data_IF_470929856562
#
_entry.id   IF_470929856562
#
_cell.length_a   1.000
_cell.length_b   1.000
_cell.length_c   1.000
_cell.angle_alpha   90.00
_cell.angle_beta   90.00
_cell.angle_gamma   90.00
#
_symmetry.space_group_name_H-M   'P 1'
#
loop_
_entity.id
_entity.type
_entity.pdbx_description
1 polymer ?
#
# COMPACT_ATOMS: atom_id res chain seq x y z
N UNK A 1 -2.45 18.04 13.30
CA UNK A 1 -2.29 16.84 12.89
C UNK A 1 -2.48 15.61 13.71
N UNK A 2 -1.93 15.71 14.93
CA UNK A 2 -2.34 14.62 15.74
C UNK A 2 -3.99 14.93 16.54
N UNK A 3 -4.49 15.31 16.95
CA UNK A 3 -5.99 15.94 16.59
C UNK A 3 -6.66 15.23 15.83
N UNK A 4 -7.10 15.27 14.27
CA UNK A 4 -7.42 14.75 13.28
C UNK A 4 -7.22 13.14 13.37
N UNK A 5 -5.69 13.07 13.84
CA UNK A 5 -5.90 11.12 14.07
C UNK A 5 -6.43 10.96 14.98
N UNK A 6 -6.00 11.16 15.73
CA UNK A 6 -6.92 11.15 17.22
C UNK A 6 -8.67 10.57 16.97
N UNK A 7 -8.82 11.88 16.48
CA UNK A 7 -10.74 11.60 15.84
C UNK A 7 -11.02 10.80 15.41
N UNK A 8 -10.16 10.07 14.16
CA UNK A 8 -9.93 9.18 12.89
C UNK A 8 -9.96 7.76 13.61
N UNK A 9 -9.40 7.55 14.94
CA UNK A 9 -9.07 6.29 15.48
C UNK A 9 -10.40 6.11 16.64
N UNK A 10 -10.41 7.19 17.45
CA UNK A 10 -11.99 7.54 18.17
C UNK A 10 -13.07 7.02 17.17
N UNK A 11 -13.13 7.51 16.47
CA UNK A 11 -14.39 7.10 15.10
C UNK A 11 -14.66 5.69 14.80
N UNK A 12 -13.22 5.50 14.92
CA UNK A 12 -13.22 3.92 13.79
C UNK A 12 -13.57 3.27 15.35
N UNK A 13 -13.03 3.20 16.27
CA UNK A 13 -13.32 2.57 17.75
C UNK A 13 -14.50 2.02 18.03
N UNK A 14 -15.41 3.32 18.18
CA UNK A 14 -16.74 4.01 18.51
C UNK A 14 -17.21 2.84 17.39
N UNK A 15 -17.16 3.02 16.30
CA UNK A 15 -17.87 1.99 15.07
C UNK A 15 -17.80 0.91 14.69
N UNK A 16 -16.51 0.02 15.23
CA UNK A 16 -16.45 -0.74 15.78
C UNK A 16 -17.09 -2.03 16.80
N UNK A 17 -17.63 -0.80 17.99
CA UNK A 17 -18.07 -1.53 19.13
C UNK A 17 -19.17 -1.35 18.61
N UNK A 18 -19.55 -1.05 17.74
CA UNK A 18 -21.56 -1.42 16.86
C UNK A 18 -21.52 -1.95 16.19
N UNK A 19 -20.37 -2.81 15.63
CA UNK A 19 -20.67 -4.01 14.72
C UNK A 19 -20.61 -5.17 15.56
N UNK A 20 -21.57 -5.57 16.67
CA UNK A 20 -21.63 -6.73 17.88
C UNK A 20 -22.19 -8.34 17.33
N UNK A 21 -23.30 -7.10 16.05
CA UNK A 21 -23.95 -8.25 15.52
C UNK A 21 -23.35 -9.07 15.03
N UNK A 22 -22.28 -8.74 14.42
CA UNK A 22 -21.30 -9.83 13.33
C UNK A 22 -19.50 -9.84 14.14
N UNK A 23 -19.89 -10.87 14.62
CA UNK A 23 -18.09 -11.38 16.03
C UNK A 23 -17.11 -11.71 14.42
N UNK A 24 -17.20 -11.75 13.68
CA UNK A 24 -16.17 -11.92 12.58
C UNK A 24 -15.47 -10.91 11.98
N UNK A 25 -17.00 -10.31 11.96
CA UNK A 25 -16.23 -8.52 11.25
C UNK A 25 -15.79 -8.16 11.86
N UNK A 26 -16.18 -7.92 13.25
CA UNK A 26 -15.81 -7.07 14.79
C UNK A 26 -14.45 -7.14 14.35
N UNK A 27 -14.21 -8.70 14.86
CA UNK A 27 -13.00 -8.80 15.38
C UNK A 27 -11.85 -8.53 14.23
N UNK A 28 -12.18 -8.49 13.26
CA UNK A 28 -10.88 -7.89 11.95
C UNK A 28 -10.96 -6.84 11.26
N UNK A 29 -12.03 -5.91 11.91
CA UNK A 29 -12.16 -4.24 11.93
C UNK A 29 -11.81 -3.80 13.38
N UNK A 30 -11.61 -5.05 14.59
CA UNK A 30 -11.05 -4.14 16.14
C UNK A 30 -9.41 -4.32 15.33
N UNK A 31 -8.70 -5.79 15.02
CA UNK A 31 -7.10 -5.48 14.32
C UNK A 31 -7.01 -4.31 13.68
N UNK A 32 -7.85 -4.06 12.63
CA UNK A 32 -7.33 -2.98 11.77
C UNK A 32 -7.31 -1.54 12.20
N UNK A 33 -8.20 -1.20 13.47
CA UNK A 33 -8.17 -0.25 14.26
C UNK A 33 -7.69 -0.24 15.17
N UNK A 34 -6.85 -1.60 15.71
CA UNK A 34 -5.71 -1.17 16.19
C UNK A 34 -4.48 -0.82 15.88
N UNK A 35 -4.51 -1.49 14.42
CA UNK A 35 -3.48 -1.55 13.23
C UNK A 35 -2.60 0.19 13.59
N UNK A 36 -4.12 0.39 12.74
CA UNK A 36 -3.77 2.02 12.71
C UNK A 36 -4.25 2.85 13.97
N UNK A 37 -4.36 2.53 14.78
CA UNK A 37 -4.03 3.43 16.27
C UNK A 37 -2.39 3.24 16.63
N UNK A 38 -1.76 1.91 16.46
CA UNK A 38 -0.38 1.34 17.20
C UNK A 38 0.53 2.45 15.68
N UNK A 39 -0.14 2.15 14.65
CA UNK A 39 0.68 2.66 13.45
C UNK A 39 1.01 4.66 13.60
N UNK A 40 -0.01 4.63 14.04
CA UNK A 40 0.19 6.49 14.70
C UNK A 40 0.92 6.62 15.86
N UNK A 41 0.79 6.01 16.97
CA UNK A 41 1.76 5.85 17.93
C UNK A 41 3.70 5.67 17.19
N UNK A 42 3.54 4.74 16.94
CA UNK A 42 4.85 4.55 16.42
C UNK A 42 5.53 5.23 14.95
N UNK A 43 4.49 5.88 14.37
CA UNK A 43 5.13 6.89 13.17
C UNK A 43 5.47 8.11 14.05
N UNK A 44 4.78 8.53 15.19
CA UNK A 44 5.07 9.54 15.76
C UNK A 44 5.50 9.72 17.52
N UNK A 45 6.38 8.29 17.16
CA UNK A 45 6.98 8.46 18.77
C UNK A 45 7.69 9.28 19.90
N UNK A 46 8.47 10.10 19.10
CA UNK A 46 9.10 11.35 19.27
C UNK A 46 8.08 12.06 20.68
N UNK A 47 6.49 12.26 20.01
CA UNK A 47 5.44 13.59 20.35
C UNK A 47 4.93 12.66 21.87
N UNK A 48 5.60 11.20 21.88
CA UNK A 48 4.42 10.39 22.89
C UNK A 48 5.47 10.08 23.90
N UNK A 49 6.76 10.30 23.93
CA UNK A 49 8.17 10.38 24.45
C UNK A 49 8.66 11.38 25.69
N UNK A 50 7.78 12.80 25.21
CA UNK A 50 8.12 14.11 25.07
C UNK A 50 7.98 14.73 26.17
N UNK A 51 6.86 14.40 26.94
CA UNK A 51 6.17 14.72 27.86
C UNK A 51 6.37 13.56 28.83
N UNK A 52 7.24 12.28 28.67
CA UNK A 52 6.98 11.29 29.51
C UNK A 52 6.23 10.47 30.26
N UNK A 53 4.73 11.02 29.41
CA UNK A 53 3.77 10.06 29.41
C UNK A 53 3.85 8.62 29.01
N UNK A 54 4.42 8.67 28.11
CA UNK A 54 4.50 7.11 27.84
C UNK A 54 6.24 6.90 27.85
N UNK A 55 6.71 5.84 28.35
CA UNK A 55 7.85 5.27 28.39
C UNK A 55 8.79 4.58 27.48
N UNK A 56 9.79 4.44 27.23
CA UNK A 56 10.48 4.11 26.16
C UNK A 56 10.31 2.50 26.36
N UNK A 57 10.03 1.55 27.35
CA UNK A 57 9.64 0.20 27.68
C UNK A 57 8.27 0.00 26.87
N UNK A 58 7.58 1.23 27.00
CA UNK A 58 6.34 1.31 26.70
C UNK A 58 6.16 1.39 24.86
N UNK A 59 7.14 2.07 24.37
CA UNK A 59 6.86 2.26 23.17
C UNK A 59 7.91 0.76 22.61
N UNK A 60 8.61 0.20 23.12
CA UNK A 60 8.85 -1.10 22.60
C UNK A 60 7.86 -2.01 22.90
N UNK A 61 7.01 -1.94 23.73
CA UNK A 61 5.81 -3.15 23.89
C UNK A 61 4.96 -2.73 22.58
N UNK A 62 4.43 -1.21 22.25
CA UNK A 62 3.96 -0.57 21.12
C UNK A 62 4.38 -1.30 19.98
N UNK A 63 6.12 -1.24 19.47
CA UNK A 63 6.46 -1.69 18.30
C UNK A 63 6.11 -3.11 18.28
N UNK A 64 6.46 -4.16 19.51
CA UNK A 64 6.21 -5.15 19.17
C UNK A 64 4.75 -5.88 18.90
N UNK A 65 3.72 -4.96 19.53
CA UNK A 65 2.64 -5.24 18.94
C UNK A 65 1.99 -5.18 17.69
N UNK A 66 3.09 -3.88 17.10
CA UNK A 66 2.22 -3.40 15.96
C UNK A 66 2.65 -4.41 14.65
N UNK A 67 4.02 -5.24 14.83
CA UNK A 67 4.38 -6.32 14.05
C UNK A 67 3.78 -7.50 14.04
N UNK A 68 3.50 -7.86 15.74
CA UNK A 68 2.63 -9.23 15.53
C UNK A 68 1.64 -9.38 14.92
N UNK A 69 0.74 -7.75 14.98
CA UNK A 69 -0.63 -7.65 14.36
C UNK A 69 -0.85 -7.53 12.87
N UNK A 70 0.50 -7.11 12.21
CA UNK A 70 0.81 -7.05 10.94
C UNK A 70 0.77 -8.51 10.36
N UNK A 71 1.33 -9.52 11.53
CA UNK A 71 1.21 -11.21 10.83
C UNK A 71 0.04 -11.88 11.03
N UNK A 72 -0.88 -10.95 11.79
CA UNK A 72 -2.22 -11.35 12.24
C UNK A 72 -3.27 -11.05 10.63
N UNK A 73 -3.09 -9.78 10.24
CA UNK A 73 -3.76 -8.73 9.57
C UNK A 73 -3.20 -9.92 8.16
N UNK A 74 -2.14 -9.70 7.78
CA UNK A 74 -1.74 -10.71 6.58
C UNK A 74 -2.78 -11.79 5.92
N UNK A 75 -2.74 -12.80 6.73
CA UNK A 75 -3.82 -13.99 6.34
C UNK A 75 -5.32 -13.33 5.87
N UNK A 76 -5.82 -11.86 6.04
CA UNK A 76 -7.07 -11.35 5.62
C UNK A 76 -6.85 -10.16 4.71
N UNK A 77 -5.48 -9.52 4.92
CA UNK A 77 -5.53 -8.82 3.61
C UNK A 77 -5.53 -8.94 2.06
N UNK A 78 -5.85 -10.22 1.45
CA UNK A 78 -6.30 -9.61 0.07
C UNK A 78 -7.97 -9.94 0.27
N UNK A 79 -8.70 -10.28 1.24
CA UNK A 79 -10.00 -10.57 1.56
C UNK A 79 -10.82 -9.22 1.75
N UNK A 80 -9.91 -8.44 2.47
CA UNK A 80 -10.20 -6.97 2.88
C UNK A 80 -10.34 -6.44 2.05
N UNK A 81 -9.07 -6.35 0.53
CA UNK A 81 -9.32 -5.02 -0.28
C UNK A 81 -10.26 -5.64 -1.20
N UNK A 82 -10.31 -7.24 -1.90
CA UNK A 82 -11.70 -7.75 -2.38
C UNK A 82 -12.94 -7.54 -1.52
N UNK A 83 -12.85 -7.00 -0.31
CA UNK A 83 -14.20 -6.50 0.38
C UNK A 83 -14.98 -5.38 -0.40
N UNK A 84 -13.70 -4.36 -1.15
CA UNK A 84 -14.10 -3.55 -1.99
C UNK A 84 -14.86 -3.18 -3.10
N UNK A 85 -14.85 -4.64 -3.27
CA UNK A 85 -15.84 -4.69 -4.78
C UNK A 85 -15.38 -4.32 -5.93
N UNK A 86 -14.19 -3.80 -6.62
CA UNK A 86 -13.79 -2.93 -7.44
C UNK A 86 -13.32 -4.26 -8.54
N UNK A 87 -13.73 -3.74 -9.89
CA UNK A 87 -14.13 -4.35 -10.85
C UNK A 87 -12.46 -4.46 -11.80
N UNK A 88 -11.58 -5.14 -12.02
CA UNK A 88 -10.92 -4.53 -13.11
C UNK A 88 -10.94 -3.32 -14.12
N UNK A 89 -11.79 -3.45 -14.69
CA UNK A 89 -12.44 -1.90 -15.33
C UNK A 89 -12.54 -0.57 -14.51
N UNK A 90 -12.55 -0.58 -13.40
CA UNK A 90 -13.03 0.66 -12.07
C UNK A 90 -11.32 0.45 -11.95
N UNK A 91 -10.79 -0.51 -11.86
CA UNK A 91 -9.10 -0.15 -10.66
C UNK A 91 -8.60 -0.22 -12.07
N UNK A 92 -8.73 -0.79 -13.05
CA UNK A 92 -7.54 -0.64 -14.30
C UNK A 92 -6.11 -0.92 -13.99
N UNK A 93 -5.73 -1.77 -13.30
CA UNK A 93 -4.56 -1.79 -12.75
C UNK A 93 -4.08 -3.46 -13.23
N UNK A 94 -3.11 -3.53 -14.31
CA UNK A 94 -2.71 -4.75 -14.73
C UNK A 94 -1.75 -5.53 -12.92
N UNK A 95 -1.33 -4.45 -12.32
CA UNK A 95 -0.67 -5.33 -10.80
C UNK A 95 -1.68 -6.31 -10.43
N UNK A 96 -3.11 -5.10 -9.75
CA UNK A 96 -3.99 -5.56 -9.31
C UNK A 96 -5.11 -5.90 -9.79
N UNK A 97 -4.94 -7.06 -11.16
CA UNK A 97 -5.68 -7.69 -11.60
C UNK A 97 -6.28 -8.94 -10.46
N UNK A 98 -7.70 -9.08 -10.40
CA UNK A 98 -8.26 -10.01 -9.65
C UNK A 98 -7.99 -11.29 -9.37
N UNK A 99 -7.85 -12.19 -11.30
CA UNK A 99 -7.27 -13.31 -11.51
C UNK A 99 -5.78 -13.69 -11.14
N UNK A 100 -5.29 -12.36 -10.82
CA UNK A 100 -3.78 -12.87 -10.54
C UNK A 100 -3.09 -12.98 -11.85
N UNK A 101 -3.71 -12.88 -13.15
CA UNK A 101 -2.76 -12.76 -14.34
C UNK A 101 -1.59 -11.59 -14.18
N UNK A 102 -1.31 -11.20 -13.72
CA UNK A 102 -0.31 -10.15 -13.50
C UNK A 102 0.77 -9.79 -14.82
N UNK A 103 2.00 -10.59 -14.95
CA UNK A 103 2.64 -10.53 -16.03
C UNK A 103 2.19 -10.73 -17.25
N UNK A 104 1.02 -11.83 -17.52
CA UNK A 104 0.45 -11.63 -18.91
C UNK A 104 0.21 -9.93 -19.31
N UNK A 105 -1.07 -9.64 -18.11
CA UNK A 105 -1.27 -7.95 -18.39
C UNK A 105 -0.35 -7.28 -18.86
N UNK A 106 0.81 -7.06 -17.71
CA UNK A 106 1.79 -6.26 -18.18
C UNK A 106 2.28 -6.11 -19.13
N UNK A 107 2.67 -7.37 -19.87
CA UNK A 107 3.18 -7.54 -21.64
C UNK A 107 2.26 -7.06 -22.10
N UNK A 108 0.99 -7.57 -22.37
CA UNK A 108 -0.03 -6.94 -23.18
C UNK A 108 -0.23 -5.56 -23.23
N UNK A 109 -0.09 -4.89 -22.22
CA UNK A 109 -0.31 -3.36 -21.55
C UNK A 109 1.41 -2.71 -22.46
N UNK A 110 2.49 -3.37 -22.01
CA UNK A 110 3.59 -2.73 -22.46
C UNK A 110 3.89 -2.74 -24.22
N UNK A 111 2.92 -3.98 -24.93
CA UNK A 111 3.28 -4.28 -25.73
C UNK A 111 2.16 -3.34 -26.94
N UNK A 112 1.04 -2.55 -25.78
CA UNK A 112 0.17 -1.54 -26.29
C UNK A 112 0.47 0.03 -26.08
N UNK A 113 1.89 -0.25 -25.59
CA UNK A 113 2.42 1.17 -25.42
C UNK A 113 3.15 1.81 -27.01
N UNK A 114 2.28 3.42 -27.30
CA UNK A 114 2.63 4.07 -28.68
C UNK A 114 4.36 3.79 -28.94
N UNK A 115 5.25 3.49 -27.94
CA UNK A 115 6.91 3.88 -27.94
C UNK A 115 7.22 2.45 -28.65
N UNK A 116 6.28 1.39 -28.94
CA UNK A 116 7.10 0.56 -29.11
C UNK A 116 6.84 0.58 -30.73
N UNK A 117 6.50 1.30 -31.78
CA UNK A 117 6.75 1.80 -32.92
C UNK A 117 8.19 2.82 -32.98
N UNK A 118 8.38 2.08 -34.40
CA UNK A 118 9.75 2.52 -34.58
C UNK A 118 9.72 4.08 -34.47
N UNK A 119 11.19 4.74 -33.19
CA UNK A 119 11.05 5.76 -33.24
C UNK A 119 11.71 6.55 -34.42
N UNK A 120 10.99 7.91 -35.16
CA UNK A 120 11.59 8.83 -36.04
C UNK A 120 13.37 9.43 -35.35
N UNK A 121 13.38 9.51 -34.20
CA UNK A 121 14.67 9.79 -33.44
C UNK A 121 15.75 8.70 -33.87
N UNK A 122 15.58 7.25 -34.34
CA UNK A 122 16.46 6.40 -34.99
C UNK A 122 16.99 7.23 -35.61
N UNK A 123 16.37 6.87 -36.91
CA UNK A 123 16.93 7.61 -38.36
C UNK A 123 17.33 8.91 -38.18
N UNK A 124 16.89 10.09 -37.72
CA UNK A 124 17.36 11.10 -37.38
C UNK A 124 18.77 11.47 -37.03
N UNK A 125 19.06 10.80 -35.67
CA UNK A 125 20.04 10.85 -34.50
C UNK A 125 20.79 10.04 -34.20
N UNK A 126 20.73 8.53 -33.98
CA UNK A 126 21.12 7.23 -33.68
C UNK A 126 21.99 7.02 -34.80
N UNK A 127 21.29 6.82 -36.44
CA UNK A 127 21.93 5.62 -36.73
C UNK A 127 23.19 7.04 -37.72
N UNK A 128 22.63 8.13 -37.94
CA UNK A 128 24.28 8.80 -38.23
C UNK A 128 25.45 8.91 -37.47
N UNK A 129 25.09 8.72 -36.22
CA UNK A 129 26.17 8.27 -35.09
C UNK A 129 26.50 7.41 -34.98
N UNK A 130 25.97 6.34 -35.20
CA UNK A 130 25.92 4.72 -34.96
C UNK A 130 27.87 4.59 -36.50
N UNK A 131 26.90 5.37 -37.55
CA UNK A 131 27.61 5.08 -38.65
C UNK A 131 29.22 5.64 -38.91
N UNK A 132 28.80 6.71 -38.59
CA UNK A 132 30.13 8.10 -38.47
C UNK A 132 31.28 7.29 -37.31
N UNK A 133 30.76 6.48 -36.06
CA UNK A 133 32.20 5.94 -35.43
C UNK A 133 32.76 4.83 -36.15
N UNK A 134 32.00 4.60 -36.63
CA UNK A 134 33.23 2.84 -37.72
C UNK A 134 33.72 3.56 -38.86
N UNK A 135 33.67 4.67 -39.31
CA UNK A 135 34.70 4.93 -40.19
C UNK A 135 36.41 5.91 -40.05
N UNK A 136 36.29 5.29 -38.93
CA UNK A 136 37.83 6.01 -38.55
C UNK A 136 38.83 4.97 -37.85
N UNK A 137 38.87 3.99 -38.40
CA UNK A 137 39.97 3.13 -38.89
C UNK A 137 40.45 2.65 -39.83
#
# INVERSE_FOLDING_TARGET
QAHCHYIAVKNFAETVEKLETKAGIQKIMKHLCDLFALHGIFSNTGAFLHDGYTSAAQMDMVTESYLDLLAVIRKDAVPLVDAFDFTDKSLNSALGSYDGQVYQRLYEWAQKSPTNQMSPAYERYLKPLLHNTLSKL
#
